data_IF_043476197178
#
_entry.id   IF_043476197178
#
_cell.length_a   1.000
_cell.length_b   1.000
_cell.length_c   1.000
_cell.angle_alpha   90.00
_cell.angle_beta   90.00
_cell.angle_gamma   90.00
#
_symmetry.space_group_name_H-M   'P 1'
#
loop_
_entity.id
_entity.type
_entity.pdbx_description
1 polymer ?
#
# COMPACT_ATOMS: atom_id res chain seq x y z
N UNK A 1 13.95 16.93 -5.68
CA UNK A 1 13.60 16.74 -4.72
C UNK A 1 12.48 16.11 -4.67
N UNK A 2 11.28 14.81 -4.87
CA UNK A 2 9.96 14.69 -4.64
C UNK A 2 9.60 15.27 -3.67
N UNK A 3 8.19 16.26 -4.46
CA UNK A 3 7.62 16.50 -3.14
C UNK A 3 6.88 16.18 -2.51
N UNK A 4 7.07 16.40 -0.81
CA UNK A 4 6.34 15.42 -0.02
C UNK A 4 5.77 16.44 0.98
N UNK A 5 4.59 16.21 1.13
CA UNK A 5 3.92 17.16 2.60
C UNK A 5 4.65 17.14 3.86
N UNK A 6 4.89 18.91 3.89
CA UNK A 6 5.10 19.33 4.66
C UNK A 6 5.66 18.77 6.41
N UNK A 7 6.42 18.11 7.12
CA UNK A 7 6.34 17.13 8.10
C UNK A 7 6.36 18.82 9.84
N UNK A 8 5.03 18.81 9.98
CA UNK A 8 4.91 19.45 11.14
C UNK A 8 5.45 19.36 12.56
N UNK A 9 5.56 19.81 13.14
CA UNK A 9 6.24 19.33 14.30
C UNK A 9 5.81 18.67 15.16
N UNK A 10 4.08 18.90 15.10
CA UNK A 10 3.25 17.86 15.53
C UNK A 10 3.12 16.54 15.18
N UNK A 11 3.35 16.11 13.78
CA UNK A 11 3.68 15.07 13.38
C UNK A 11 4.98 14.04 13.91
N UNK A 12 6.25 15.17 14.21
CA UNK A 12 7.07 14.55 14.43
C UNK A 12 6.71 14.18 16.03
N UNK A 13 6.75 14.95 16.50
CA UNK A 13 6.29 14.23 18.16
C UNK A 13 5.35 13.03 17.91
N UNK A 14 4.43 12.59 17.34
CA UNK A 14 3.45 11.97 17.35
C UNK A 14 4.31 10.20 16.71
N UNK A 15 5.20 10.90 15.54
CA UNK A 15 5.80 9.69 15.26
C UNK A 15 6.95 9.34 16.12
N UNK A 16 7.71 10.33 17.05
CA UNK A 16 8.48 10.00 18.15
C UNK A 16 8.43 9.07 18.97
N UNK A 17 6.71 9.44 19.75
CA UNK A 17 5.91 8.83 20.57
C UNK A 17 5.94 7.19 20.05
N UNK A 18 5.43 7.13 18.97
CA UNK A 18 4.62 5.99 18.58
C UNK A 18 5.90 5.01 18.67
N UNK A 19 7.17 5.67 18.01
CA UNK A 19 8.50 4.91 17.70
C UNK A 19 9.13 4.49 18.95
N UNK A 20 9.46 5.01 20.24
CA UNK A 20 9.73 4.84 21.45
C UNK A 20 8.92 3.58 22.17
N UNK A 21 7.41 4.15 21.78
CA UNK A 21 6.22 2.84 22.09
C UNK A 21 6.29 1.70 21.67
N UNK A 22 6.92 1.44 20.55
CA UNK A 22 6.79 0.35 19.60
C UNK A 22 8.16 -0.68 19.78
N UNK A 23 9.29 -0.37 20.30
CA UNK A 23 10.41 -0.46 19.63
C UNK A 23 10.65 -1.72 20.71
N UNK A 24 9.85 -2.21 21.00
CA UNK A 24 9.97 -3.62 21.62
C UNK A 24 8.88 -4.59 20.85
N UNK A 25 8.21 -4.04 20.25
CA UNK A 25 7.04 -4.67 19.30
C UNK A 25 7.14 -6.16 19.12
N UNK A 26 6.58 -7.26 18.93
CA UNK A 26 6.52 -8.62 18.12
C UNK A 26 5.80 -7.90 17.00
N UNK A 27 6.54 -7.50 15.88
CA UNK A 27 5.91 -7.13 14.43
C UNK A 27 5.01 -8.47 13.58
N UNK A 28 5.73 -9.65 13.82
CA UNK A 28 5.05 -10.81 13.27
C UNK A 28 3.64 -11.00 13.60
N UNK A 29 3.43 -10.91 14.62
CA UNK A 29 1.75 -10.82 15.29
C UNK A 29 1.00 -9.80 14.56
N UNK A 30 1.79 -8.67 14.37
CA UNK A 30 1.27 -7.45 13.68
C UNK A 30 0.81 -7.86 12.00
N UNK A 31 -0.82 -7.48 12.02
CA UNK A 31 -1.59 -7.31 11.05
C UNK A 31 -1.65 -5.78 10.52
N UNK A 32 -1.36 -5.82 9.21
CA UNK A 32 -1.01 -4.68 8.64
C UNK A 32 -1.71 -4.64 7.51
N UNK A 33 -2.33 -3.49 7.30
CA UNK A 33 -3.51 -3.08 6.30
C UNK A 33 -3.82 -1.60 5.46
N UNK A 34 -3.93 -1.58 4.54
CA UNK A 34 -4.35 -0.21 3.95
C UNK A 34 -5.37 -0.21 3.21
N UNK A 35 -5.67 1.07 2.71
CA UNK A 35 -6.59 1.18 1.53
C UNK A 35 -5.71 1.97 -0.03
N UNK A 36 -5.91 1.65 -0.96
CA UNK A 36 -5.50 1.81 -2.15
C UNK A 36 -6.44 2.01 -3.32
N UNK A 37 -6.18 3.31 -3.94
CA UNK A 37 -6.73 3.44 -5.40
C UNK A 37 -5.91 2.61 -6.59
N UNK A 38 -6.41 2.02 -7.04
CA UNK A 38 -6.19 1.10 -8.89
C UNK A 38 -6.84 2.06 -9.72
N UNK A 39 -6.66 2.91 -11.03
CA UNK A 39 -7.18 2.68 -12.04
C UNK A 39 -7.34 1.86 -13.34
N UNK A 40 -8.01 1.93 -14.24
CA UNK A 40 -8.34 0.76 -15.34
C UNK A 40 -7.32 1.51 -16.52
N UNK A 41 -6.59 2.60 -16.31
CA UNK A 41 -5.46 2.84 -17.27
C UNK A 41 -4.11 3.16 -16.85
N UNK A 42 -3.94 2.67 -15.84
CA UNK A 42 -2.71 2.42 -14.97
C UNK A 42 -2.25 2.80 -13.53
N UNK A 43 -1.37 3.12 -12.73
CA UNK A 43 -1.33 3.43 -11.71
C UNK A 43 -0.97 5.07 -11.70
N UNK A 44 -1.23 6.16 -11.17
CA UNK A 44 -1.46 7.32 -11.32
C UNK A 44 0.46 7.75 -11.18
N UNK A 45 0.87 7.90 -12.23
CA UNK A 45 2.49 8.71 -12.46
C UNK A 45 3.31 7.69 -12.98
N UNK A 46 2.40 7.19 -14.06
CA UNK A 46 3.61 6.38 -15.47
C UNK A 46 3.37 7.17 -16.64
N UNK A 47 3.28 8.83 -16.02
CA UNK A 47 3.57 9.29 -17.12
C UNK A 47 5.30 9.23 -17.69
N UNK A 48 5.85 8.53 -16.95
CA UNK A 48 7.60 8.48 -17.63
C UNK A 48 8.19 7.27 -17.48
N UNK A 49 8.55 6.47 -18.84
CA UNK A 49 8.92 4.74 -18.09
C UNK A 49 10.26 5.24 -19.80
N UNK A 50 11.53 4.48 -18.74
CA UNK A 50 12.57 4.14 -19.59
C UNK A 50 12.56 3.50 -20.54
N UNK A 51 12.54 3.26 -21.82
CA UNK A 51 12.12 2.97 -23.09
C UNK A 51 13.71 2.90 -23.90
N UNK A 52 13.82 1.30 -23.85
CA UNK A 52 14.66 0.84 -24.83
C UNK A 52 14.16 0.97 -26.05
N UNK A 53 14.93 1.88 -27.09
CA UNK A 53 14.32 2.17 -28.63
C UNK A 53 14.33 0.99 -29.34
N UNK A 54 14.95 -0.08 -29.52
CA UNK A 54 15.01 -1.11 -30.57
C UNK A 54 13.20 -1.86 -29.78
N UNK A 55 12.49 -1.72 -28.70
CA UNK A 55 11.25 -2.11 -28.94
C UNK A 55 10.25 -1.24 -28.75
N UNK A 56 9.08 -1.87 -29.32
CA UNK A 56 8.00 -0.92 -29.88
C UNK A 56 7.73 0.04 -28.32
N UNK A 57 6.76 1.45 -28.36
CA UNK A 57 6.54 2.23 -27.71
C UNK A 57 5.40 1.41 -26.98
N UNK A 58 5.04 1.32 -25.49
CA UNK A 58 4.56 1.51 -24.63
C UNK A 58 3.38 2.59 -24.75
N UNK A 59 2.53 2.23 -25.43
CA UNK A 59 1.12 3.50 -25.51
C UNK A 59 0.41 3.73 -24.16
N UNK A 60 0.28 4.49 -23.01
CA UNK A 60 -0.29 4.58 -22.24
C UNK A 60 -1.67 5.40 -22.33
N UNK A 61 -2.83 4.76 -22.53
CA UNK A 61 -3.76 5.67 -23.03
C UNK A 61 -4.42 6.55 -21.71
N UNK A 62 -4.32 8.01 -22.21
CA UNK A 62 -4.84 9.17 -21.50
C UNK A 62 -6.62 9.54 -21.92
N UNK A 63 -7.40 8.48 -20.91
CA UNK A 63 -8.74 8.78 -21.13
C UNK A 63 -9.18 9.95 -20.19
N UNK A 64 -9.94 11.12 -20.82
CA UNK A 64 -9.98 12.55 -20.09
C UNK A 64 -11.43 12.20 -19.31
N UNK A 65 -12.04 11.30 -19.61
CA UNK A 65 -13.17 10.70 -18.83
C UNK A 65 -13.46 8.98 -19.22
N UNK A 66 -14.05 8.36 -18.23
CA UNK A 66 -14.45 7.39 -18.04
C UNK A 66 -13.47 5.89 -17.81
N UNK A 67 -12.62 6.46 -17.68
CA UNK A 67 -11.34 5.46 -16.90
C UNK A 67 -11.35 4.29 -15.72
N UNK A 68 -12.49 4.93 -15.08
CA UNK A 68 -13.26 3.84 -13.94
C UNK A 68 -12.08 4.18 -13.15
N UNK A 69 -12.61 3.51 -11.70
CA UNK A 69 -11.45 3.36 -10.42
C UNK A 69 -12.14 2.77 -9.11
N UNK A 70 -11.36 1.97 -8.76
CA UNK A 70 -11.11 0.66 -7.53
C UNK A 70 -10.35 1.17 -6.55
N UNK A 71 -11.78 0.99 -5.41
CA UNK A 71 -10.50 1.15 -3.83
C UNK A 71 -10.36 -0.14 -3.36
N UNK A 72 -9.50 -0.48 -3.13
CA UNK A 72 -9.10 -1.72 -2.52
C UNK A 72 -8.45 -1.65 -0.82
N UNK A 73 -9.31 -2.93 0.04
CA UNK A 73 -9.00 -3.16 0.75
C UNK A 73 -7.80 -4.26 1.21
N UNK A 74 -7.05 -4.21 1.80
CA UNK A 74 -5.81 -5.38 1.89
C UNK A 74 -5.62 -5.10 2.92
N UNK A 75 -5.48 -7.01 4.02
CA UNK A 75 -4.11 -6.42 5.16
C UNK A 75 -3.39 -8.00 4.61
N UNK A 76 -2.26 -8.16 5.41
CA UNK A 76 -1.20 -9.01 5.81
C UNK A 76 -0.24 -9.13 6.67
N UNK A 77 0.06 -10.75 7.13
CA UNK A 77 1.27 -10.34 8.41
C UNK A 77 2.33 -10.79 8.06
N UNK A 78 3.34 -11.31 8.89
CA UNK A 78 4.77 -11.75 8.65
C UNK A 78 4.18 -13.54 8.00
N UNK A 79 3.03 -14.16 8.12
CA UNK A 79 2.95 -14.97 8.01
C UNK A 79 2.10 -15.53 6.20
N UNK A 80 1.35 -14.42 5.93
CA UNK A 80 0.83 -14.36 4.92
C UNK A 80 -0.18 -13.51 4.50
N UNK A 81 -0.69 -13.25 3.13
CA UNK A 81 -1.77 -12.29 3.42
C UNK A 81 -3.24 -12.97 3.84
N UNK A 82 -3.69 -11.70 4.54
CA UNK A 82 -5.19 -11.83 5.37
C UNK A 82 -6.75 -12.10 4.74
N UNK A 83 -6.66 -10.85 4.13
CA UNK A 83 -7.77 -10.64 3.22
C UNK A 83 -7.71 -9.29 2.59
N UNK A 84 -8.53 -9.60 0.78
CA UNK A 84 -7.92 -8.43 -0.36
C UNK A 84 -9.64 -8.32 -0.35
N UNK A 85 -10.33 -6.70 0.47
CA UNK A 85 -11.72 -6.32 -0.17
C UNK A 85 -11.63 -5.18 -1.38
N UNK A 86 -12.94 -5.18 -2.18
CA UNK A 86 -12.71 -4.09 -2.99
C UNK A 86 -14.35 -3.20 -2.11
N UNK A 87 -13.88 -2.35 -1.82
CA UNK A 87 -14.72 -1.05 -1.08
C UNK A 87 -14.83 -0.24 -2.11
N UNK A 88 -16.11 0.64 -1.78
CA UNK A 88 -16.64 1.67 -2.67
C UNK A 88 -15.99 3.07 -2.41
N UNK A 89 -15.75 3.28 -3.68
CA UNK A 89 -14.95 4.87 -4.07
C UNK A 89 -15.78 5.81 -2.77
N UNK A 90 -16.70 5.36 -2.07
CA UNK A 90 -17.03 6.45 -1.11
C UNK A 90 -17.95 4.93 0.27
N UNK A 91 -16.76 5.22 1.10
CA UNK A 91 -17.21 4.17 2.01
C UNK A 91 -17.18 4.99 3.54
N UNK A 92 -18.14 5.09 4.23
CA UNK A 92 -18.84 5.54 5.39
C UNK A 92 -18.10 4.97 6.25
N UNK A 93 -18.06 5.43 8.08
CA UNK A 93 -17.34 4.55 9.01
C UNK A 93 -18.25 3.38 9.11
N UNK A 94 -19.61 3.16 9.23
CA UNK A 94 -20.14 1.97 9.72
C UNK A 94 -19.33 0.87 8.48
N UNK A 95 -19.98 1.00 7.36
CA UNK A 95 -19.04 0.19 6.03
C UNK A 95 -17.98 -0.28 6.39
N UNK A 96 -16.81 0.33 6.82
CA UNK A 96 -15.91 -0.04 7.09
C UNK A 96 -15.53 -0.78 8.34
N UNK A 97 -16.05 -0.34 9.64
CA UNK A 97 -16.23 -1.11 10.38
C UNK A 97 -17.20 -2.47 10.36
N UNK A 98 -18.13 -2.62 9.45
CA UNK A 98 -18.59 -4.24 9.25
C UNK A 98 -17.59 -4.88 8.32
N UNK A 99 -16.60 -4.10 7.77
CA UNK A 99 -15.20 -4.82 6.44
C UNK A 99 -14.68 -4.81 7.66
N UNK A 100 -14.20 -4.68 8.25
CA UNK A 100 -13.11 -5.02 9.71
C UNK A 100 -13.32 -6.17 10.50
N UNK A 101 -14.87 -6.17 10.87
CA UNK A 101 -15.48 -7.27 11.40
C UNK A 101 -15.32 -8.48 11.14
N UNK A 102 -15.85 -8.34 9.53
CA UNK A 102 -15.72 -9.61 8.66
C UNK A 102 -14.57 -10.26 8.45
N UNK A 103 -13.74 -9.19 8.53
CA UNK A 103 -11.90 -10.05 7.89
C UNK A 103 -10.88 -9.89 9.03
N UNK A 104 -11.24 -9.22 10.15
CA UNK A 104 -10.00 -8.83 11.08
C UNK A 104 -10.52 -8.70 12.34
N UNK A 105 -11.37 -9.72 13.14
CA UNK A 105 -11.64 -9.74 14.82
C UNK A 105 -10.02 -10.50 15.40
N UNK A 106 -9.70 -9.09 15.83
CA UNK A 106 -9.11 -9.23 17.38
C UNK A 106 -8.12 -7.87 17.31
N UNK A 107 -8.56 -6.92 17.86
CA UNK A 107 -7.85 -6.30 18.56
C UNK A 107 -6.81 -4.76 17.97
N UNK A 108 -7.10 -4.02 17.11
CA UNK A 108 -6.49 -2.71 16.71
C UNK A 108 -6.07 -1.85 17.66
N UNK A 109 -4.63 -1.95 17.66
CA UNK A 109 -4.14 -0.42 18.28
C UNK A 109 -4.18 0.41 16.92
N UNK A 110 -5.23 1.86 17.37
CA UNK A 110 -4.87 2.86 16.38
C UNK A 110 -3.47 4.00 16.79
N UNK A 111 -2.85 3.37 16.05
CA UNK A 111 -1.58 4.16 15.97
C UNK A 111 -1.04 3.80 14.70
N UNK A 112 -1.20 5.15 14.41
CA UNK A 112 -0.48 5.36 12.90
C UNK A 112 1.28 5.53 12.88
N UNK A 113 1.60 4.95 11.98
CA UNK A 113 3.18 4.82 11.61
C UNK A 113 2.78 5.37 10.46
N UNK A 114 3.16 6.09 9.87
CA UNK A 114 3.58 6.70 8.29
C UNK A 114 2.92 5.50 7.63
N UNK A 115 3.12 5.54 6.56
CA UNK A 115 2.50 4.47 5.27
C UNK A 115 3.39 3.97 4.57
N UNK A 116 4.71 4.03 4.75
CA UNK A 116 5.72 3.52 3.79
C UNK A 116 6.11 1.84 3.47
N UNK A 117 5.25 1.04 4.80
CA UNK A 117 5.51 -0.45 4.88
C UNK A 117 4.44 -0.88 3.23
N UNK A 118 3.07 -0.69 4.17
CA UNK A 118 2.11 -0.40 2.67
C UNK A 118 2.26 -0.37 1.31
N UNK A 119 3.13 1.00 1.53
CA UNK A 119 3.27 1.68 0.07
C UNK A 119 4.26 0.57 -0.63
N UNK A 120 5.24 0.21 0.09
CA UNK A 120 5.74 -0.71 -0.81
C UNK A 120 5.34 -2.33 -1.27
N UNK A 121 4.05 -2.83 -0.46
CA UNK A 121 3.36 -4.02 -0.86
C UNK A 121 2.86 -3.51 -2.22
N UNK A 122 2.09 -2.29 -1.89
CA UNK A 122 1.44 -1.75 -3.42
C UNK A 122 1.81 -1.24 -4.53
N UNK A 123 3.45 -0.59 -4.17
CA UNK A 123 4.14 -0.64 -5.28
C UNK A 123 4.23 -2.27 -6.26
N UNK A 124 4.90 -3.37 -5.47
CA UNK A 124 5.06 -4.38 -6.04
C UNK A 124 3.55 -5.22 -6.79
N UNK A 125 2.16 -4.77 -5.87
CA UNK A 125 0.93 -5.13 -6.62
C UNK A 125 0.82 -4.65 -7.68
N UNK A 126 1.41 -3.41 -7.63
CA UNK A 126 0.98 -2.52 -8.88
C UNK A 126 1.74 -2.45 -9.90
N UNK A 127 2.99 -3.05 -9.67
CA UNK A 127 4.26 -3.35 -10.69
C UNK A 127 3.29 -4.71 -11.78
N UNK A 128 3.29 -5.61 -10.75
CA UNK A 128 2.82 -6.71 -11.47
C UNK A 128 1.54 -6.67 -12.05
N UNK A 129 0.63 -5.71 -11.42
CA UNK A 129 -1.07 -5.54 -11.99
C UNK A 129 -0.61 -4.88 -13.33
N UNK A 130 0.04 -4.41 -13.48
CA UNK A 130 0.19 -3.45 -14.65
C UNK A 130 1.67 -3.37 -15.38
N UNK A 131 1.88 -4.62 -15.53
CA UNK A 131 3.31 -4.78 -16.08
C UNK A 131 3.34 -4.71 -17.40
N UNK A 132 4.02 -4.82 -18.47
CA UNK A 132 4.30 -4.57 -19.75
C UNK A 132 3.09 -3.78 -20.23
N UNK A 133 2.50 -2.66 -19.47
CA UNK A 133 1.40 -1.48 -19.99
C UNK A 133 0.48 -2.03 -20.13
N UNK A 134 0.12 -3.25 -19.05
CA UNK A 134 -1.32 -3.88 -19.06
C UNK A 134 -2.16 -2.66 -18.95
N UNK A 135 -3.41 -2.24 -19.62
CA UNK A 135 -4.52 -1.86 -19.31
C UNK A 135 -6.05 -2.62 -19.06
N UNK A 136 -7.22 -2.07 -18.31
CA UNK A 136 -8.50 -2.78 -18.15
C UNK A 136 -9.16 -2.17 -19.03
N UNK A 137 -10.25 -2.82 -19.26
CA UNK A 137 -11.51 -2.60 -19.88
C UNK A 137 -12.28 -1.99 -19.24
N UNK A 138 -12.58 -3.43 -18.21
CA UNK A 138 -14.09 -3.58 -17.15
C UNK A 138 -13.26 -3.22 -15.81
N UNK A 139 -13.69 -3.02 -14.49
CA UNK A 139 -13.77 -3.07 -13.23
C UNK A 139 -13.24 -4.20 -13.00
N UNK A 140 -14.16 -5.55 -13.43
CA UNK A 140 -14.38 -6.78 -13.55
C UNK A 140 -12.83 -7.53 -13.50
N UNK A 141 -12.38 -7.10 -14.64
CA UNK A 141 -10.83 -7.38 -15.77
C UNK A 141 -10.26 -6.85 -14.34
N UNK A 142 -9.99 -6.05 -13.99
CA UNK A 142 -8.86 -5.09 -12.51
C UNK A 142 -8.79 -5.89 -11.34
N UNK A 143 -10.42 -6.22 -10.97
CA UNK A 143 -10.54 -7.43 -9.71
C UNK A 143 -9.94 -8.42 -9.98
N UNK A 144 -10.01 -9.59 -11.23
CA UNK A 144 -9.44 -10.57 -11.52
C UNK A 144 -7.98 -10.55 -11.01
N UNK A 145 -7.08 -9.22 -11.92
CA UNK A 145 -5.97 -9.25 -11.81
C UNK A 145 -5.45 -9.09 -10.83
N UNK A 146 -6.22 -8.25 -9.96
CA UNK A 146 -5.16 -7.64 -8.67
C UNK A 146 -5.64 -9.04 -7.36
N UNK A 147 -6.57 -9.80 -7.69
CA UNK A 147 -6.82 -11.08 -6.83
C UNK A 147 -5.58 -11.88 -7.19
N UNK A 148 -5.73 -12.32 -8.15
CA UNK A 148 -4.36 -13.16 -9.22
C UNK A 148 -3.33 -12.85 -8.82
N UNK A 149 -2.41 -11.32 -9.05
CA UNK A 149 -1.66 -11.19 -8.33
C UNK A 149 -1.54 -11.15 -6.99
N UNK A 150 -2.43 -11.05 -5.93
CA UNK A 150 -2.47 -10.89 -4.40
C UNK A 150 -2.06 -12.25 -4.38
N UNK A 151 -2.78 -13.27 -4.76
CA UNK A 151 -2.58 -14.92 -4.32
C UNK A 151 -1.45 -15.51 -4.42
N UNK A 152 -0.39 -14.88 -5.29
CA UNK A 152 0.82 -15.03 -5.81
C UNK A 152 1.95 -14.00 -5.08
N UNK A 153 1.37 -12.96 -4.21
CA UNK A 153 2.40 -12.59 -3.19
C UNK A 153 3.41 -13.77 -2.60
N UNK A 154 4.87 -13.55 -2.82
CA UNK A 154 5.62 -14.50 -1.91
C UNK A 154 5.52 -14.39 -0.69
N UNK A 155 5.92 -15.11 0.22
CA UNK A 155 5.68 -15.17 1.52
C UNK A 155 6.79 -14.45 2.50
N UNK A 156 8.15 -14.87 1.62
CA UNK A 156 9.42 -14.19 1.65
C UNK A 156 9.44 -12.73 1.58
N UNK A 157 8.68 -12.14 0.62
CA UNK A 157 8.45 -10.41 0.33
C UNK A 157 7.49 -10.16 1.96
N UNK A 158 6.73 -10.58 2.38
CA UNK A 158 5.84 -10.42 3.46
C UNK A 158 7.15 -10.57 4.36
N UNK A 159 7.55 -11.08 4.76
CA UNK A 159 8.07 -11.47 6.12
C UNK A 159 9.22 -10.35 6.00
N UNK A 160 10.06 -10.41 4.97
CA UNK A 160 10.81 -9.21 4.72
C UNK A 160 10.13 -7.60 4.68
N UNK A 161 9.28 -7.38 4.87
CA UNK A 161 8.60 -6.02 4.82
C UNK A 161 8.23 -6.51 6.63
N UNK A 162 7.75 -7.02 6.72
CA UNK A 162 7.65 -6.98 8.50
C UNK A 162 8.98 -7.00 9.06
N UNK A 163 10.03 -8.05 8.89
CA UNK A 163 11.35 -8.02 9.54
C UNK A 163 11.97 -6.74 9.18
N UNK A 164 11.42 -5.56 8.41
CA UNK A 164 11.74 -4.29 8.03
C UNK A 164 11.62 -3.15 9.14
N UNK A 165 10.37 -3.66 9.77
CA UNK A 165 9.98 -2.73 10.90
C UNK A 165 10.86 -2.12 12.12
N UNK A 166 11.49 -2.82 12.87
CA UNK A 166 12.64 -2.43 13.45
C UNK A 166 13.33 -1.40 13.42
N UNK A 167 13.96 -1.85 12.12
CA UNK A 167 14.65 -0.93 11.80
C UNK A 167 13.97 0.90 11.40
N UNK A 168 12.77 0.54 10.49
CA UNK A 168 12.15 1.65 10.57
C UNK A 168 11.73 2.51 11.32
N UNK A 169 11.34 2.26 12.79
CA UNK A 169 11.31 2.40 14.02
C UNK A 169 12.27 3.37 14.74
N UNK A 170 13.63 2.17 14.22
CA UNK A 170 14.89 3.09 15.14
C UNK A 170 14.95 4.07 14.07
N UNK A 171 15.27 4.03 12.71
CA UNK A 171 15.27 5.10 12.39
C UNK A 171 14.43 6.81 12.40
N UNK A 172 13.18 6.28 12.68
CA UNK A 172 11.75 7.40 12.91
C UNK A 172 12.68 8.08 14.17
N UNK A 173 13.14 6.85 15.31
CA UNK A 173 13.31 7.54 16.78
C UNK A 173 14.59 8.30 16.62
N UNK A 174 15.76 7.81 16.13
CA UNK A 174 17.34 8.42 15.84
C UNK A 174 16.78 10.17 14.75
N UNK A 175 16.14 9.60 13.86
CA UNK A 175 15.92 11.31 13.37
C UNK A 175 14.79 12.40 14.40
N UNK A 176 14.33 11.61 15.60
CA UNK A 176 13.68 12.54 16.20
C UNK A 176 11.87 12.88 15.72
N UNK A 177 11.28 11.53 15.21
CA UNK A 177 10.49 11.79 14.14
C UNK A 177 10.31 12.13 12.90
N UNK A 178 11.63 12.48 12.07
CA UNK A 178 11.77 13.25 10.75
C UNK A 178 11.76 12.29 10.15
N UNK A 179 12.03 12.62 8.51
CA UNK A 179 11.78 11.78 7.60
C UNK A 179 12.83 11.07 7.37
N UNK A 180 12.24 9.33 7.35
CA UNK A 180 13.18 8.42 7.24
C UNK A 180 13.15 8.44 5.34
N UNK A 181 14.29 7.42 4.98
CA UNK A 181 14.77 6.62 3.81
C UNK A 181 13.64 5.68 3.29
N UNK A 182 12.98 4.63 4.27
CA UNK A 182 12.03 4.06 3.79
C UNK A 182 11.11 5.05 3.73
#
# INVERSE_FOLDING_TARGET
MKAAPRLQQRHKNERLQFARSNMATDWNKTIFSDEKKLNLDGPDGYAHYWRDLRKDPMYFSKRNFGGGSLMVWAAFCGNGTVALSFIGTRTNSQDYQQLLAQHVLIRFTNKTMHPNWLENLWSVLVRRVYANAKQYTTVNDLKRAIRAEWDGLDKSLLQSLVGSMPNRIFEVAQKQGGITHY
#
